data_IF_383295555051
#
_entry.id   IF_383295555051
#
_cell.length_a   1.000
_cell.length_b   1.000
_cell.length_c   1.000
_cell.angle_alpha   90.00
_cell.angle_beta   90.00
_cell.angle_gamma   90.00
#
_symmetry.space_group_name_H-M   'P 1'
#
loop_
_entity.id
_entity.type
_entity.pdbx_description
1 polymer ?
#
# COMPACT_ATOMS: atom_id res chain seq x y z
N UNK A 1 28.80 13.96 -12.03
CA UNK A 1 29.52 12.84 -11.71
C UNK A 1 29.79 12.81 -10.28
N UNK A 2 30.14 14.77 -9.87
CA UNK A 2 30.34 15.02 -8.11
C UNK A 2 29.72 14.09 -7.23
N UNK A 3 28.30 14.15 -7.05
CA UNK A 3 27.33 13.48 -6.52
C UNK A 3 27.52 11.88 -6.48
N UNK A 4 28.13 11.77 -7.46
CA UNK A 4 28.16 9.86 -7.57
C UNK A 4 29.15 9.34 -6.78
N UNK A 5 30.35 9.77 -6.61
CA UNK A 5 31.27 8.70 -6.00
C UNK A 5 31.27 8.92 -4.81
N UNK A 6 30.82 9.76 -4.00
CA UNK A 6 30.25 9.81 -2.57
C UNK A 6 29.27 8.40 -2.17
N UNK A 7 28.44 8.09 -3.51
CA UNK A 7 27.86 6.94 -3.10
C UNK A 7 28.41 4.93 -3.77
N UNK A 8 29.86 5.41 -3.71
CA UNK A 8 30.52 4.13 -4.86
C UNK A 8 30.93 3.58 -3.62
N UNK A 9 30.95 1.66 -3.74
CA UNK A 9 30.88 1.10 -2.61
C UNK A 9 32.77 1.16 -2.12
N UNK A 10 33.12 1.57 -2.74
CA UNK A 10 34.35 1.96 -2.29
C UNK A 10 34.78 2.61 -1.42
N UNK A 11 33.92 4.00 -1.33
CA UNK A 11 33.94 5.23 -0.53
C UNK A 11 33.11 5.04 0.80
N UNK A 12 32.07 4.30 0.48
CA UNK A 12 31.13 3.89 1.05
C UNK A 12 31.94 3.16 2.37
N UNK A 13 32.62 1.98 2.36
CA UNK A 13 33.44 1.07 2.75
C UNK A 13 34.97 1.76 3.25
N UNK A 14 35.26 3.09 2.80
CA UNK A 14 36.49 3.85 3.03
C UNK A 14 37.81 3.30 2.27
N UNK A 15 37.15 2.66 1.33
CA UNK A 15 38.84 2.12 0.46
C UNK A 15 39.37 3.00 -0.42
N UNK A 16 38.28 3.97 -0.59
CA UNK A 16 39.05 4.95 -1.51
C UNK A 16 38.41 6.47 -1.42
N UNK A 17 38.51 7.76 -1.58
CA UNK A 17 38.47 8.85 -1.47
C UNK A 17 37.73 9.68 -2.89
N UNK A 18 36.42 10.22 -2.70
CA UNK A 18 35.68 10.37 -3.59
C UNK A 18 35.94 12.02 -4.35
N UNK A 19 36.73 12.71 -3.46
CA UNK A 19 37.67 13.75 -4.38
C UNK A 19 39.18 13.14 -5.03
N UNK A 20 39.37 12.32 -4.92
CA UNK A 20 40.51 11.56 -5.46
C UNK A 20 40.25 11.02 -6.78
N UNK A 21 38.87 10.55 -6.88
CA UNK A 21 38.25 9.85 -7.39
C UNK A 21 38.12 10.65 -8.74
N UNK A 22 37.21 11.88 -8.33
CA UNK A 22 36.99 13.12 -9.41
C UNK A 22 37.74 13.65 -10.00
N UNK A 23 39.03 13.31 -8.91
CA UNK A 23 40.28 13.84 -9.81
C UNK A 23 40.81 13.45 -10.44
N UNK A 24 40.66 11.93 -10.62
CA UNK A 24 41.44 10.89 -11.12
C UNK A 24 40.35 10.77 -12.42
N UNK A 25 38.83 11.16 -12.38
CA UNK A 25 37.95 11.35 -13.46
C UNK A 25 38.81 12.49 -14.77
N UNK A 26 38.36 13.32 -13.70
CA UNK A 26 38.73 14.70 -14.27
C UNK A 26 40.14 14.72 -15.62
N UNK A 27 41.33 13.99 -14.67
CA UNK A 27 42.49 13.65 -15.78
C UNK A 27 41.97 12.75 -16.92
N UNK A 28 41.44 11.61 -16.63
CA UNK A 28 40.54 10.63 -17.74
C UNK A 28 39.87 11.16 -18.44
N UNK A 29 39.06 11.81 -18.45
CA UNK A 29 38.17 12.62 -19.40
C UNK A 29 38.82 13.87 -20.21
N UNK A 30 40.36 14.45 -19.76
CA UNK A 30 40.99 14.72 -20.56
C UNK A 30 42.61 13.62 -21.45
N UNK A 31 42.59 12.42 -20.99
CA UNK A 31 43.41 11.32 -21.92
C UNK A 31 42.60 9.79 -21.61
N UNK A 32 42.00 9.26 -21.74
CA UNK A 32 41.17 8.45 -21.57
C UNK A 32 42.08 7.28 -21.87
N UNK A 33 43.49 7.33 -22.73
CA UNK A 33 44.68 6.14 -23.02
C UNK A 33 45.41 6.34 -21.72
N UNK A 34 45.34 7.06 -20.63
CA UNK A 34 46.26 6.64 -19.76
C UNK A 34 45.20 5.99 -18.54
N UNK A 35 44.41 5.32 -18.87
CA UNK A 35 43.72 4.94 -17.04
C UNK A 35 44.59 3.34 -16.99
N UNK A 36 44.97 3.36 -15.74
CA UNK A 36 45.35 1.83 -15.35
C UNK A 36 44.45 0.93 -15.05
N UNK A 37 45.02 -0.46 -14.30
CA UNK A 37 43.87 -1.39 -14.87
C UNK A 37 43.37 -1.05 -13.02
N UNK A 38 44.51 -0.18 -12.10
CA UNK A 38 43.33 -0.07 -10.59
C UNK A 38 42.42 0.84 -11.26
N UNK A 39 42.73 2.26 -12.00
CA UNK A 39 41.41 3.40 -11.91
C UNK A 39 40.23 2.36 -12.45
N UNK A 40 40.71 1.78 -13.65
CA UNK A 40 39.31 0.39 -14.00
C UNK A 40 38.49 -0.40 -13.06
N UNK A 41 39.38 -0.55 -12.01
CA UNK A 41 38.62 -1.47 -10.83
C UNK A 41 37.82 -0.37 -9.78
N UNK A 42 38.59 1.39 -9.62
CA UNK A 42 38.07 2.08 -8.89
C UNK A 42 36.55 2.25 -9.94
N UNK A 43 36.49 3.35 -11.10
CA UNK A 43 35.43 3.75 -11.71
C UNK A 43 34.23 2.71 -12.46
N UNK A 44 34.64 1.40 -12.33
CA UNK A 44 33.85 0.33 -12.26
C UNK A 44 33.30 -0.02 -11.02
N UNK A 45 33.88 0.45 -9.73
CA UNK A 45 33.36 0.44 -8.21
C UNK A 45 33.55 -1.13 -7.98
N UNK A 46 34.63 -1.72 -8.42
CA UNK A 46 34.79 -3.26 -8.00
C UNK A 46 35.76 -3.59 -6.45
N UNK A 47 35.70 -4.85 -5.87
CA UNK A 47 36.44 -5.03 -4.83
C UNK A 47 37.40 -5.91 -5.74
N UNK A 48 39.07 -5.33 -5.02
CA UNK A 48 40.62 -5.50 -5.39
C UNK A 48 40.34 -7.05 -5.93
N UNK A 49 39.88 -8.48 -5.31
CA UNK A 49 40.03 -9.45 -5.38
C UNK A 49 39.21 -10.45 -5.99
N UNK A 50 39.27 -11.05 -7.17
CA UNK A 50 38.44 -12.40 -7.74
C UNK A 50 39.32 -13.59 -8.40
N UNK A 51 39.69 -14.21 -7.74
CA UNK A 51 40.57 -15.57 -7.98
C UNK A 51 39.66 -16.42 -8.75
N UNK A 52 38.45 -16.41 -8.77
CA UNK A 52 37.60 -16.87 -10.31
C UNK A 52 38.41 -16.93 -11.34
N UNK A 53 38.14 -17.51 -12.57
CA UNK A 53 38.44 -17.52 -13.66
C UNK A 53 36.92 -16.26 -14.48
N UNK A 54 37.01 -15.32 -13.78
CA UNK A 54 35.83 -14.13 -14.28
C UNK A 54 35.45 -14.23 -15.22
N UNK A 55 36.37 -14.40 -16.21
CA UNK A 55 36.25 -14.54 -17.94
C UNK A 55 34.98 -15.67 -18.03
N UNK A 56 35.11 -16.73 -17.27
CA UNK A 56 34.02 -17.51 -17.97
C UNK A 56 33.21 -17.80 -17.33
N UNK A 57 32.49 -17.01 -15.79
CA UNK A 57 31.32 -16.18 -15.46
C UNK A 57 31.08 -15.22 -16.02
N UNK A 58 31.85 -14.15 -16.35
CA UNK A 58 31.22 -13.35 -17.55
C UNK A 58 30.70 -13.73 -18.55
N UNK A 59 31.16 -14.32 -19.45
CA UNK A 59 30.92 -14.99 -20.54
C UNK A 59 29.29 -16.27 -20.58
N UNK A 60 29.37 -16.64 -19.22
CA UNK A 60 28.27 -17.21 -18.99
C UNK A 60 27.08 -16.48 -19.05
N UNK A 61 27.22 -15.22 -17.92
CA UNK A 61 26.37 -14.16 -17.73
C UNK A 61 25.93 -14.27 -19.15
N UNK A 62 27.07 -13.29 -20.08
CA UNK A 62 26.41 -12.39 -21.08
C UNK A 62 25.93 -13.59 -21.96
N UNK A 63 26.01 -14.89 -22.33
CA UNK A 63 25.79 -15.89 -23.47
C UNK A 63 24.10 -16.72 -23.02
N UNK A 64 24.76 -16.72 -21.37
CA UNK A 64 23.72 -17.95 -20.82
C UNK A 64 22.95 -17.47 -19.61
N UNK A 65 22.67 -16.67 -19.53
CA UNK A 65 22.01 -16.33 -17.91
C UNK A 65 21.30 -16.83 -16.90
N UNK A 66 20.53 -17.48 -17.73
CA UNK A 66 19.58 -18.88 -17.17
C UNK A 66 20.33 -19.85 -16.35
N UNK A 67 21.40 -20.54 -16.72
CA UNK A 67 22.35 -21.36 -16.49
C UNK A 67 22.98 -20.69 -15.31
N UNK A 68 22.76 -19.28 -14.91
CA UNK A 68 23.41 -18.58 -13.41
C UNK A 68 23.09 -19.43 -12.17
N UNK A 69 23.70 -19.89 -11.55
CA UNK A 69 23.63 -20.16 -9.92
C UNK A 69 23.19 -19.35 -9.19
N UNK A 70 22.27 -19.23 -8.09
CA UNK A 70 22.10 -18.04 -7.39
C UNK A 70 22.99 -16.98 -6.53
N UNK A 71 24.18 -17.72 -6.37
CA UNK A 71 25.14 -17.10 -5.45
C UNK A 71 26.13 -16.58 -6.80
N UNK A 72 25.97 -16.91 -8.25
CA UNK A 72 26.71 -16.19 -9.53
C UNK A 72 25.79 -14.59 -9.90
N UNK A 73 24.47 -14.83 -9.95
CA UNK A 73 23.21 -13.89 -10.42
C UNK A 73 24.29 -13.16 -8.88
N UNK A 74 23.71 -13.22 -7.71
CA UNK A 74 24.05 -12.05 -6.61
C UNK A 74 25.33 -11.36 -6.90
N UNK A 75 26.58 -12.18 -7.18
CA UNK A 75 27.83 -11.76 -7.31
C UNK A 75 27.91 -10.40 -8.31
N UNK A 76 27.58 -11.09 -9.35
CA UNK A 76 27.25 -10.24 -10.36
C UNK A 76 26.26 -8.80 -10.65
N UNK A 77 25.44 -9.29 -9.48
CA UNK A 77 23.99 -8.05 -9.90
C UNK A 77 24.53 -7.00 -8.19
N UNK A 78 25.57 -7.50 -7.41
CA UNK A 78 25.99 -7.01 -6.09
C UNK A 78 27.87 -6.24 -6.61
N UNK A 79 27.86 -6.53 -8.27
CA UNK A 79 29.41 -5.96 -8.90
C UNK A 79 30.44 -6.77 -8.05
N UNK A 80 30.36 -8.24 -7.95
CA UNK A 80 31.03 -8.63 -6.77
C UNK A 80 31.36 -7.80 -5.58
N UNK A 81 30.82 -6.98 -5.05
CA UNK A 81 30.72 -6.25 -3.43
C UNK A 81 29.95 -7.57 -2.65
N UNK A 82 30.22 -8.69 -1.91
CA UNK A 82 29.32 -9.17 -0.88
C UNK A 82 28.22 -8.47 -0.28
N UNK A 83 27.98 -9.12 0.46
CA UNK A 83 26.28 -8.34 0.86
C UNK A 83 26.47 -6.71 1.74
N UNK A 84 25.74 -6.22 0.73
CA UNK A 84 25.64 -4.70 1.22
C UNK A 84 24.24 -4.42 2.07
N UNK A 85 24.96 -3.75 2.59
CA UNK A 85 23.79 -3.27 3.90
C UNK A 85 22.28 -2.53 3.06
N UNK A 86 21.62 -2.51 4.39
CA UNK A 86 20.21 -1.83 3.76
C UNK A 86 21.08 0.29 3.94
N UNK A 87 21.53 0.51 4.73
CA UNK A 87 22.13 2.04 4.91
C UNK A 87 23.44 2.62 3.38
N UNK A 88 24.04 1.36 2.90
CA UNK A 88 24.72 1.62 2.12
C UNK A 88 23.98 1.26 0.43
N UNK A 89 22.79 0.73 0.76
CA UNK A 89 22.14 0.80 -0.64
C UNK A 89 20.89 1.68 -0.70
N UNK A 90 20.86 2.46 0.56
CA UNK A 90 19.92 3.48 0.79
C UNK A 90 20.86 5.04 0.21
N UNK A 91 22.06 4.92 0.39
CA UNK A 91 22.77 5.76 0.09
C UNK A 91 22.89 6.24 -1.41
N UNK A 92 23.15 5.05 -1.86
CA UNK A 92 23.31 4.37 -3.51
C UNK A 92 21.84 4.98 -4.41
N UNK A 93 21.01 4.69 -3.70
CA UNK A 93 19.68 5.13 -4.18
C UNK A 93 19.52 6.42 -4.34
N UNK A 94 19.37 6.96 -3.14
CA UNK A 94 18.81 8.29 -3.06
C UNK A 94 20.15 9.50 -4.20
N UNK A 95 21.74 8.46 -4.68
CA UNK A 95 22.36 9.48 -5.45
C UNK A 95 21.80 9.36 -6.92
N UNK A 96 20.70 7.92 -7.19
CA UNK A 96 20.57 8.15 -8.46
C UNK A 96 19.45 8.87 -8.91
N UNK A 97 18.52 9.27 -7.97
CA UNK A 97 17.53 9.63 -8.17
C UNK A 97 17.53 11.04 -8.88
N UNK A 98 18.40 11.44 -8.60
CA UNK A 98 18.81 13.05 -9.32
C UNK A 98 19.54 13.18 -10.50
N UNK A 99 20.38 11.98 -11.22
CA UNK A 99 21.34 12.07 -12.30
C UNK A 99 20.74 11.40 -13.42
N UNK A 100 21.45 11.59 -14.30
CA UNK A 100 21.43 11.07 -15.77
C UNK A 100 22.35 9.95 -15.52
N UNK A 101 21.86 8.95 -15.34
CA UNK A 101 22.39 7.38 -15.65
C UNK A 101 23.36 7.06 -17.10
N UNK A 102 22.64 8.03 -17.68
CA UNK A 102 23.18 7.75 -19.46
C UNK A 102 24.92 8.46 -19.04
N UNK A 103 24.89 9.35 -18.67
CA UNK A 103 26.65 10.24 -18.62
C UNK A 103 27.43 8.70 -18.22
N UNK A 104 26.89 8.32 -16.80
CA UNK A 104 27.74 6.98 -15.89
C UNK A 104 27.86 6.12 -16.78
N UNK A 105 26.93 5.50 -17.63
CA UNK A 105 26.94 4.34 -18.12
C UNK A 105 27.75 4.68 -19.58
N UNK A 106 27.92 5.54 -20.14
CA UNK A 106 28.67 6.04 -21.28
C UNK A 106 29.96 5.82 -20.69
N UNK A 107 30.55 6.25 -19.76
CA UNK A 107 31.34 6.29 -19.29
C UNK A 107 32.08 5.10 -18.95
N UNK A 108 31.27 4.17 -18.08
CA UNK A 108 31.54 2.42 -17.86
C UNK A 108 31.83 1.94 -18.87
N UNK A 109 31.00 2.23 -19.98
CA UNK A 109 31.37 1.03 -20.95
C UNK A 109 32.53 1.12 -21.62
N UNK A 110 33.15 2.25 -21.36
CA UNK A 110 34.96 1.98 -21.98
C UNK A 110 35.51 1.71 -21.23
N UNK A 111 35.64 1.11 -20.29
CA UNK A 111 36.07 0.19 -19.14
C UNK A 111 35.78 -1.40 -18.71
N UNK A 112 34.68 -1.29 -19.52
CA UNK A 112 34.37 -2.84 -19.34
C UNK A 112 35.30 -3.86 -20.22
N UNK A 113 35.41 -4.96 -19.92
CA UNK A 113 35.89 -6.24 -20.34
C UNK A 113 35.33 -7.11 -21.73
N UNK A 114 35.54 -7.70 -22.31
CA UNK A 114 34.91 -8.72 -23.45
C UNK A 114 33.67 -9.15 -22.02
N UNK A 115 32.31 -9.13 -22.68
CA UNK A 115 31.10 -9.63 -21.93
C UNK A 115 30.75 -8.43 -20.60
N UNK A 116 31.36 -7.96 -20.00
CA UNK A 116 31.56 -7.68 -18.74
C UNK A 116 30.40 -6.89 -18.36
N UNK A 117 29.85 -5.87 -19.66
CA UNK A 117 28.70 -4.68 -19.48
C UNK A 117 27.48 -5.68 -19.64
N UNK A 118 27.17 -6.55 -20.46
CA UNK A 118 26.66 -7.38 -21.09
C UNK A 118 26.15 -8.74 -19.53
N UNK A 119 26.96 -8.91 -19.27
CA UNK A 119 26.93 -10.04 -17.97
C UNK A 119 26.56 -9.38 -16.59
N UNK A 120 26.73 -8.27 -16.77
CA UNK A 120 26.10 -7.15 -15.18
C UNK A 120 24.70 -6.85 -16.03
N UNK A 121 24.70 -6.17 -16.96
CA UNK A 121 23.22 -6.17 -17.19
C UNK A 121 21.82 -7.56 -17.22
N UNK A 122 22.47 -8.78 -17.88
CA UNK A 122 21.74 -9.64 -17.81
C UNK A 122 21.48 -10.26 -16.73
N UNK A 123 22.59 -10.18 -15.46
CA UNK A 123 22.48 -10.88 -13.58
C UNK A 123 21.51 -9.73 -13.28
N UNK A 124 21.28 -8.26 -13.33
CA UNK A 124 20.20 -7.40 -12.62
C UNK A 124 18.73 -8.05 -13.55
N UNK A 125 18.85 -8.23 -14.80
CA UNK A 125 17.57 -8.77 -15.16
C UNK A 125 17.17 -10.27 -15.08
N UNK A 126 17.93 -10.86 -14.85
CA UNK A 126 17.66 -12.20 -14.32
C UNK A 126 17.11 -12.17 -12.80
N UNK A 127 18.30 -11.89 -11.90
CA UNK A 127 18.17 -11.43 -10.69
C UNK A 127 16.13 -10.88 -10.49
N UNK A 128 16.18 -10.33 -11.13
CA UNK A 128 14.74 -9.31 -11.30
C UNK A 128 13.97 -10.57 -12.00
N UNK A 129 13.84 -11.26 -12.35
CA UNK A 129 13.41 -12.08 -13.13
C UNK A 129 12.88 -13.36 -12.31
N UNK A 130 14.06 -13.73 -11.86
CA UNK A 130 13.44 -14.69 -10.73
C UNK A 130 12.86 -14.28 -9.54
N UNK A 131 13.28 -13.17 -8.82
CA UNK A 131 12.43 -12.42 -7.61
C UNK A 131 11.01 -12.19 -8.28
N UNK A 132 10.45 -11.78 -9.55
CA UNK A 132 9.06 -11.82 -9.67
C UNK A 132 8.61 -13.73 -10.00
N UNK A 133 9.36 -14.39 -10.06
CA UNK A 133 8.69 -15.96 -10.16
C UNK A 133 8.84 -16.04 -8.69
N UNK A 134 9.40 -16.02 -8.08
CA UNK A 134 9.14 -16.38 -6.45
C UNK A 134 8.05 -15.12 -5.98
N UNK A 135 7.94 -14.59 -6.55
CA UNK A 135 6.82 -13.19 -6.23
C UNK A 135 5.61 -13.86 -6.22
N UNK A 136 5.60 -14.30 -7.68
CA UNK A 136 4.18 -14.93 -8.60
C UNK A 136 3.79 -16.21 -8.01
N UNK A 137 4.87 -16.99 -7.35
CA UNK A 137 4.48 -18.36 -6.74
C UNK A 137 3.96 -18.14 -5.28
N UNK A 138 4.74 -17.38 -4.61
CA UNK A 138 4.38 -16.91 -3.07
C UNK A 138 2.74 -16.56 -3.51
N UNK A 139 2.31 -15.28 -4.28
CA UNK A 139 1.19 -15.16 -4.69
C UNK A 139 0.00 -15.75 -4.90
N UNK A 140 0.23 -16.78 -5.76
CA UNK A 140 -0.45 -18.06 -6.38
C UNK A 140 -0.83 -18.87 -4.94
N UNK A 141 0.43 -19.20 -3.81
CA UNK A 141 -0.06 -19.92 -3.03
C UNK A 141 -0.83 -19.25 -1.53
N UNK A 142 -0.64 -17.97 -1.29
CA UNK A 142 -1.60 -17.32 -0.84
C UNK A 142 -3.16 -17.41 -1.30
N UNK A 143 -3.36 -16.51 -2.64
CA UNK A 143 -4.47 -17.15 -2.94
C UNK A 143 -4.87 -18.64 -2.85
N UNK A 144 -4.68 -19.61 -3.19
CA UNK A 144 -4.88 -20.70 -2.45
C UNK A 144 -5.15 -21.09 -1.41
N UNK A 145 -4.42 -20.50 -0.13
CA UNK A 145 -4.93 -20.40 0.80
C UNK A 145 -6.10 -19.98 1.24
N UNK A 146 -5.89 -18.45 0.82
CA UNK A 146 -7.72 -17.77 1.00
C UNK A 146 -8.17 -18.47 1.08
N UNK A 147 -8.79 -19.29 -0.52
CA UNK A 147 -9.40 -19.69 -1.14
C UNK A 147 -10.07 -21.09 -0.20
N UNK A 148 -9.01 -21.81 -0.25
CA UNK A 148 -9.44 -22.87 1.03
C UNK A 148 -9.54 -22.81 2.56
N UNK A 149 -9.21 -21.87 2.99
CA UNK A 149 -9.39 -20.99 4.50
C UNK A 149 -10.11 -19.85 4.99
N UNK A 150 -10.09 -18.60 3.85
CA UNK A 150 -10.72 -17.64 4.13
C UNK A 150 -12.17 -17.89 3.66
N UNK A 151 -13.40 -16.45 4.14
CA UNK A 151 -14.39 -16.81 4.32
C UNK A 151 -14.77 -16.55 2.61
N UNK A 152 -15.85 -17.28 2.38
CA UNK A 152 -16.74 -17.43 1.15
C UNK A 152 -16.60 -16.42 0.02
N UNK A 153 -16.92 -15.09 0.45
CA UNK A 153 -17.15 -13.48 0.14
C UNK A 153 -16.04 -13.26 -0.70
N UNK A 154 -14.57 -13.74 0.16
CA UNK A 154 -13.62 -13.10 -0.24
C UNK A 154 -13.32 -14.16 -1.32
N UNK A 155 -13.65 -15.48 -1.75
CA UNK A 155 -13.50 -15.90 -3.41
C UNK A 155 -14.46 -15.22 -4.58
N UNK A 156 -16.09 -14.93 -3.90
CA UNK A 156 -16.46 -14.12 -4.77
C UNK A 156 -15.89 -12.53 -5.13
N UNK A 157 -15.38 -12.18 -4.24
CA UNK A 157 -14.78 -10.68 -4.57
C UNK A 157 -14.10 -11.07 -5.36
N UNK A 158 -13.21 -11.70 -5.26
CA UNK A 158 -11.93 -11.78 -6.08
C UNK A 158 -11.97 -12.35 -7.65
N UNK A 159 -13.07 -12.61 -7.70
CA UNK A 159 -13.73 -13.77 -9.17
C UNK A 159 -14.48 -12.30 -9.81
N UNK A 160 -15.60 -12.00 -8.60
CA UNK A 160 -16.31 -10.61 -9.44
C UNK A 160 -15.38 -8.91 -9.78
N UNK A 161 -14.16 -8.97 -9.27
CA UNK A 161 -12.81 -8.00 -9.33
C UNK A 161 -12.14 -8.13 -10.06
N UNK A 162 -11.67 -9.45 -10.49
CA UNK A 162 -11.04 -9.89 -11.08
C UNK A 162 -8.76 -10.05 -10.89
N UNK A 163 -9.10 -9.53 -9.10
CA UNK A 163 -7.87 -9.26 -8.25
C UNK A 163 -7.31 -7.83 -8.50
N UNK A 164 -7.79 -7.11 -9.86
CA UNK A 164 -7.73 -5.98 -10.07
C UNK A 164 -8.00 -4.34 -9.45
N UNK A 165 -9.47 -4.48 -8.98
CA UNK A 165 -9.92 -3.64 -8.11
C UNK A 165 -9.82 -3.71 -6.66
N UNK A 166 -9.32 -2.51 -5.89
CA UNK A 166 -9.68 -2.51 -4.79
C UNK A 166 -10.66 -2.35 -4.25
N UNK A 167 -11.07 -2.57 -2.80
CA UNK A 167 -12.08 -2.76 -1.99
C UNK A 167 -12.24 -1.96 -0.80
N UNK A 168 -12.87 -1.49 -0.38
CA UNK A 168 -13.22 -0.71 0.94
C UNK A 168 -13.99 0.64 1.29
N UNK A 169 -13.77 1.73 1.19
CA UNK A 169 -14.55 2.88 1.36
C UNK A 169 -14.45 4.09 0.98
N UNK A 170 -15.19 4.79 0.74
CA UNK A 170 -14.35 6.43 0.62
C UNK A 170 -15.05 7.08 2.59
N UNK A 171 -13.84 7.37 2.93
CA UNK A 171 -13.60 8.29 4.03
C UNK A 171 -13.82 9.80 4.17
N UNK A 172 -14.33 10.69 5.32
CA UNK A 172 -13.97 11.54 5.72
C UNK A 172 -13.68 11.60 6.96
N UNK A 173 -12.59 12.39 6.74
CA UNK A 173 -11.86 12.65 8.26
C UNK A 173 -11.72 14.24 8.88
N UNK A 174 -12.37 14.11 10.27
CA UNK A 174 -12.75 15.60 10.51
C UNK A 174 -11.41 16.11 11.32
N UNK A 175 -10.96 17.50 10.14
CA UNK A 175 -9.86 18.35 10.85
C UNK A 175 -9.55 18.77 12.68
N UNK A 176 -10.73 18.55 13.26
CA UNK A 176 -10.77 19.23 14.29
C UNK A 176 -9.97 17.94 15.31
N UNK A 177 -10.31 16.86 15.10
CA UNK A 177 -9.61 15.54 15.79
C UNK A 177 -8.20 15.89 15.40
N UNK A 178 -7.15 16.25 14.13
CA UNK A 178 -6.27 16.61 13.88
C UNK A 178 -5.45 17.43 14.81
N UNK A 179 -6.31 18.47 14.61
CA UNK A 179 -5.64 19.63 14.78
C UNK A 179 -5.74 19.88 16.70
N UNK A 180 -6.70 19.00 17.74
CA UNK A 180 -6.89 19.05 18.90
C UNK A 180 -5.68 18.36 19.48
N UNK A 181 -4.99 17.00 18.71
CA UNK A 181 -4.27 16.46 19.21
C UNK A 181 -3.13 15.39 18.22
N UNK A 182 -2.09 16.92 17.77
CA UNK A 182 -1.52 16.04 16.60
C UNK A 182 -0.71 15.17 17.18
N UNK A 183 -0.29 14.94 18.49
CA UNK A 183 0.62 13.98 18.80
C UNK A 183 -0.07 12.69 18.86
N UNK A 184 -1.58 12.61 19.03
CA UNK A 184 -1.81 11.35 19.59
C UNK A 184 -2.38 10.66 17.44
N UNK A 185 -2.39 11.58 16.52
CA UNK A 185 -2.14 11.13 15.11
C UNK A 185 -1.43 9.93 14.80
N UNK A 186 -0.29 9.62 15.51
CA UNK A 186 0.57 8.81 14.97
C UNK A 186 0.37 7.53 15.97
N UNK A 187 -0.23 8.19 17.26
CA UNK A 187 -1.16 6.72 18.07
C UNK A 187 -1.74 6.19 17.13
N UNK A 188 -2.86 7.04 16.88
CA UNK A 188 -3.91 7.12 16.35
C UNK A 188 -3.76 5.95 15.06
N UNK A 189 -3.22 6.24 13.87
CA UNK A 189 -2.55 5.37 13.14
C UNK A 189 -2.18 4.07 12.74
N UNK A 190 -1.27 3.78 14.30
CA UNK A 190 -0.48 2.37 15.10
C UNK A 190 -1.96 1.76 15.01
N UNK A 191 -2.79 2.46 16.30
CA UNK A 191 -4.03 1.79 16.68
C UNK A 191 -4.76 1.08 15.48
N UNK A 192 -5.26 2.11 15.09
CA UNK A 192 -6.18 1.69 13.97
C UNK A 192 -5.47 0.76 12.60
N UNK A 193 -4.16 0.80 11.94
CA UNK A 193 -3.27 -0.26 11.26
C UNK A 193 -3.74 -1.37 11.90
N UNK A 194 -3.30 -1.70 13.22
CA UNK A 194 -2.88 -2.73 14.20
C UNK A 194 -4.59 -3.69 13.87
N UNK A 195 -5.24 -2.86 14.25
CA UNK A 195 -6.74 -3.42 13.94
C UNK A 195 -7.25 -4.18 12.93
N UNK A 196 -6.92 -3.40 11.78
CA UNK A 196 -7.09 -3.67 10.54
C UNK A 196 -6.49 -4.88 10.41
N UNK A 197 -5.11 -4.69 10.49
CA UNK A 197 -4.12 -6.03 10.58
C UNK A 197 -4.32 -7.24 11.19
N UNK A 198 -5.16 -7.28 12.77
CA UNK A 198 -5.89 -8.27 13.19
C UNK A 198 -7.09 -8.72 12.54
N UNK A 199 -8.40 -8.27 11.92
CA UNK A 199 -9.06 -7.79 11.62
C UNK A 199 -8.83 -8.80 9.91
N UNK A 200 -8.06 -8.34 9.31
CA UNK A 200 -7.40 -9.00 8.05
C UNK A 200 -7.29 -10.46 8.32
N UNK A 201 -6.58 -10.29 8.93
CA UNK A 201 -5.78 -12.14 10.00
C UNK A 201 -7.34 -12.97 9.85
N UNK A 202 -8.14 -12.22 10.56
CA UNK A 202 -9.35 -13.43 10.74
C UNK A 202 -9.95 -13.53 9.89
N UNK A 203 -10.19 -12.22 9.01
CA UNK A 203 -10.99 -13.05 7.48
C UNK A 203 -10.18 -14.06 6.80
N UNK A 204 -9.33 -14.30 7.50
CA UNK A 204 -8.30 -14.55 6.18
C UNK A 204 -7.78 -14.28 4.78
N UNK A 205 -8.06 -12.89 4.86
CA UNK A 205 -8.05 -12.26 3.36
C UNK A 205 -6.34 -12.45 2.74
N UNK A 206 -5.42 -13.21 3.50
CA UNK A 206 -3.93 -12.99 3.30
C UNK A 206 -3.53 -12.04 2.19
N UNK A 207 -2.59 -11.92 1.92
CA UNK A 207 -1.61 -10.42 1.53
C UNK A 207 -2.38 -9.92 0.70
N UNK A 208 -2.76 -10.79 -0.63
CA UNK A 208 -2.93 -10.34 -2.24
C UNK A 208 -4.45 -9.58 -2.07
N UNK A 209 -5.23 -10.25 -1.83
CA UNK A 209 -6.87 -9.33 -1.30
C UNK A 209 -6.61 -8.96 0.02
N UNK A 210 -5.59 -8.48 0.94
CA UNK A 210 -5.87 -7.68 1.57
C UNK A 210 -5.18 -6.47 1.40
N UNK A 211 -3.99 -6.47 0.65
CA UNK A 211 -3.37 -5.16 0.21
C UNK A 211 -4.30 -4.37 -0.98
N UNK A 212 -5.71 -4.81 -1.15
CA UNK A 212 -6.46 -4.10 -2.10
C UNK A 212 -7.70 -3.32 -1.07
N UNK A 213 -7.63 -3.35 -0.03
CA UNK A 213 -8.27 -2.72 0.88
C UNK A 213 -7.56 -1.90 1.07
N UNK A 214 -9.07 -0.74 1.17
CA UNK A 214 -8.39 0.98 1.20
C UNK A 214 -9.75 1.94 1.38
N UNK A 215 -9.32 2.53 2.30
CA UNK A 215 -9.40 4.32 2.53
C UNK A 215 -9.93 5.29 1.65
N UNK A 216 -10.29 4.92 0.92
CA UNK A 216 -10.18 6.62 0.24
C UNK A 216 -10.33 7.23 0.85
N UNK A 217 -9.61 8.30 1.48
CA UNK A 217 -9.63 9.96 1.95
C UNK A 217 -10.20 10.50 1.21
N UNK A 218 -11.25 11.53 1.28
CA UNK A 218 -11.84 12.42 0.69
C UNK A 218 -12.02 13.90 1.23
N UNK A 219 -11.72 14.94 0.26
CA UNK A 219 -11.62 16.02 0.65
C UNK A 219 -12.92 16.90 1.10
N UNK A 220 -13.19 17.85 2.48
CA UNK A 220 -14.04 18.17 3.39
C UNK A 220 -14.71 18.81 2.23
N UNK A 221 -16.10 19.04 2.17
CA UNK A 221 -16.64 20.56 1.47
C UNK A 221 -16.30 22.12 2.12
N UNK A 222 -15.80 22.91 1.06
CA UNK A 222 -15.62 24.26 2.10
C UNK A 222 -16.64 25.04 2.64
N UNK A 223 -16.11 25.08 4.56
CA UNK A 223 -17.53 25.93 5.06
C UNK A 223 -17.83 24.31 6.29
N UNK A 224 -17.16 23.26 6.30
CA UNK A 224 -17.85 22.50 7.68
C UNK A 224 -16.64 22.92 8.76
N UNK A 225 -17.21 23.82 9.00
CA UNK A 225 -16.26 24.31 10.13
C UNK A 225 -16.79 24.18 12.26
N UNK A 226 -15.90 24.38 12.79
CA UNK A 226 -16.35 23.96 14.37
C UNK A 226 -17.43 24.38 14.84
N UNK A 227 -17.87 25.14 14.35
CA UNK A 227 -19.30 25.21 15.10
C UNK A 227 -20.71 25.28 14.67
N UNK A 228 -20.35 23.92 13.59
CA UNK A 228 -21.63 23.45 13.06
C UNK A 228 -22.25 22.28 13.63
N UNK A 229 -23.06 22.05 14.01
CA UNK A 229 -24.06 20.25 14.52
C UNK A 229 -23.48 19.44 13.67
N UNK A 230 -23.57 18.18 14.09
CA UNK A 230 -23.26 17.28 13.62
C UNK A 230 -23.64 16.83 12.60
N UNK A 231 -25.08 16.74 12.75
CA UNK A 231 -25.89 16.87 11.40
C UNK A 231 -25.85 17.86 10.25
N UNK A 232 -25.90 19.00 10.80
CA UNK A 232 -25.20 20.17 9.59
C UNK A 232 -23.71 19.83 8.88
N UNK A 233 -22.86 18.81 9.72
CA UNK A 233 -21.64 18.20 9.05
C UNK A 233 -22.12 17.44 7.98
N UNK A 234 -22.64 16.33 8.43
CA UNK A 234 -23.14 15.19 7.90
C UNK A 234 -23.87 15.31 6.25
N UNK A 235 -25.26 16.68 6.38
CA UNK A 235 -25.77 17.21 5.39
C UNK A 235 -24.69 17.49 4.59
N UNK A 236 -23.72 18.29 4.63
CA UNK A 236 -22.38 18.90 3.66
C UNK A 236 -21.86 17.43 3.21
N UNK A 237 -21.71 16.49 4.23
CA UNK A 237 -20.65 15.31 3.55
C UNK A 237 -21.37 14.79 2.55
N UNK A 238 -22.92 14.56 2.82
CA UNK A 238 -23.93 13.61 1.55
C UNK A 238 -24.10 14.27 0.25
N UNK A 239 -24.23 15.64 0.03
CA UNK A 239 -23.90 16.46 -0.97
C UNK A 239 -22.34 16.31 -1.75
N UNK A 240 -21.15 16.55 -1.07
CA UNK A 240 -20.26 16.36 -1.55
C UNK A 240 -19.78 15.08 -2.43
N UNK A 241 -20.64 13.94 -1.41
CA UNK A 241 -20.17 12.57 -1.74
C UNK A 241 -20.90 12.10 -2.72
N UNK A 242 -22.13 12.43 -2.25
CA UNK A 242 -23.20 12.23 -4.03
C UNK A 242 -22.85 13.01 -5.06
N UNK A 243 -21.97 14.17 -4.99
CA UNK A 243 -21.61 15.06 -6.20
C UNK A 243 -20.58 14.02 -6.69
N UNK A 244 -19.75 13.19 -6.02
CA UNK A 244 -17.96 12.42 -6.18
C UNK A 244 -18.64 11.57 -6.84
N UNK A 245 -19.75 10.56 -6.58
CA UNK A 245 -20.15 9.62 -6.62
C UNK A 245 -20.88 9.44 -8.05
N UNK A 246 -21.75 10.86 -8.25
CA UNK A 246 -21.95 10.94 -9.83
C UNK A 246 -21.27 11.06 -11.24
N UNK A 247 -19.78 11.54 -10.82
CA UNK A 247 -18.96 11.69 -11.60
C UNK A 247 -18.68 9.93 -12.20
N UNK A 248 -17.58 10.27 -12.80
CA UNK A 248 -17.20 8.88 -13.20
C UNK A 248 -15.65 8.22 -12.53
N UNK A 249 -15.99 6.98 -12.19
CA UNK A 249 -15.10 6.22 -11.31
C UNK A 249 -13.72 6.79 -11.73
N UNK A 250 -12.93 7.01 -11.10
CA UNK A 250 -11.22 6.63 -10.99
C UNK A 250 -10.65 5.54 -11.11
N UNK A 251 -9.87 5.20 -12.06
CA UNK A 251 -9.43 3.59 -11.41
C UNK A 251 -7.85 4.35 -11.13
N UNK A 252 -6.97 3.07 -10.58
CA UNK A 252 -6.28 3.39 -10.05
C UNK A 252 -4.86 3.32 -10.66
N UNK A 253 -4.18 4.18 -10.36
CA UNK A 253 -2.71 3.85 -10.75
C UNK A 253 -2.00 2.61 -10.87
N UNK A 254 -1.37 2.10 -11.51
CA UNK A 254 -0.90 2.76 -12.42
C UNK A 254 -1.27 2.53 -13.90
N UNK A 255 -2.81 2.27 -13.60
CA UNK A 255 -3.46 2.59 -15.06
C UNK A 255 -4.11 3.96 -15.56
N UNK A 256 -4.15 5.10 -14.60
CA UNK A 256 -4.12 6.65 -14.89
C UNK A 256 -2.91 6.55 -16.11
N UNK A 257 -1.89 6.02 -15.61
CA UNK A 257 -0.46 6.59 -16.25
C UNK A 257 -0.78 5.91 -17.24
N UNK A 258 -0.94 4.71 -17.41
CA UNK A 258 -0.84 4.27 -18.68
C UNK A 258 -2.03 4.79 -20.06
N UNK A 259 -3.30 5.42 -19.43
CA UNK A 259 -4.39 5.71 -19.86
C UNK A 259 -4.06 6.93 -20.47
N UNK A 260 -3.71 7.61 -19.39
CA UNK A 260 -3.14 9.12 -20.04
C UNK A 260 -1.86 9.43 -21.04
N UNK A 261 -0.53 8.35 -21.24
CA UNK A 261 0.24 8.41 -21.85
C UNK A 261 0.20 7.69 -23.12
N UNK A 262 -0.81 7.23 -23.44
CA UNK A 262 -2.18 6.36 -24.52
C UNK A 262 -2.74 7.19 -24.70
N UNK A 263 -2.92 8.38 -24.40
CA UNK A 263 -3.90 9.77 -25.06
C UNK A 263 -5.33 9.34 -24.70
N UNK A 264 -5.60 8.37 -23.91
CA UNK A 264 -7.44 7.90 -23.89
C UNK A 264 -8.28 8.66 -22.71
N UNK A 265 -7.53 9.69 -21.96
CA UNK A 265 -7.97 10.37 -21.13
C UNK A 265 -7.06 11.58 -21.39
N UNK A 266 -7.42 12.85 -20.84
CA UNK A 266 -7.34 13.95 -21.17
C UNK A 266 -6.80 14.76 -19.48
N UNK A 267 -7.12 14.26 -18.41
CA UNK A 267 -7.25 14.29 -17.04
C UNK A 267 -7.75 13.33 -16.52
N UNK A 268 -7.34 13.09 -15.04
CA UNK A 268 -7.28 12.46 -13.98
C UNK A 268 -9.24 12.52 -13.30
N UNK A 269 -9.76 11.51 -13.26
CA UNK A 269 -10.85 11.78 -13.32
C UNK A 269 -11.52 12.29 -11.64
N UNK A 270 -12.07 12.69 -11.11
CA UNK A 270 -12.62 13.19 -9.67
C UNK A 270 -13.26 12.62 -8.87
N UNK A 271 -13.99 11.14 -9.35
CA UNK A 271 -14.85 10.42 -8.96
C UNK A 271 -14.11 9.31 -7.57
N UNK A 272 -15.05 8.78 -7.49
CA UNK A 272 -14.78 8.24 -6.47
C UNK A 272 -13.98 6.22 -6.85
N UNK A 273 -12.93 6.29 -6.31
CA UNK A 273 -12.37 4.83 -7.12
C UNK A 273 -13.46 3.45 -7.32
N UNK A 274 -12.89 3.07 -8.26
CA UNK A 274 -13.72 2.01 -8.92
C UNK A 274 -13.28 0.89 -7.74
N UNK A 275 -14.76 0.13 -7.79
CA UNK A 275 -14.32 -0.96 -6.37
C UNK A 275 -14.86 -0.44 -4.74
N UNK A 276 -14.58 0.71 -4.83
CA UNK A 276 -15.01 1.34 -3.53
C UNK A 276 -16.32 1.57 -3.44
N UNK A 277 -16.81 1.34 -2.08
CA UNK A 277 -18.12 1.46 -2.13
C UNK A 277 -19.08 2.83 -2.09
N UNK A 278 -20.31 2.45 -2.97
CA UNK A 278 -21.06 4.09 -3.28
C UNK A 278 -21.94 4.23 -2.58
N UNK A 279 -22.85 3.47 -1.74
CA UNK A 279 -23.58 3.25 -0.90
C UNK A 279 -23.73 3.63 -0.04
N UNK A 280 -23.01 3.91 1.04
CA UNK A 280 -22.27 4.45 2.39
C UNK A 280 -20.88 4.95 1.88
N UNK A 281 -20.60 5.59 3.12
CA UNK A 281 -19.12 6.42 3.60
C UNK A 281 -18.98 6.33 4.93
N UNK A 282 -17.87 6.41 5.15
CA UNK A 282 -17.73 6.70 6.59
C UNK A 282 -16.91 7.89 7.09
N UNK A 283 -17.53 8.63 8.15
CA UNK A 283 -16.71 9.55 9.03
C UNK A 283 -16.02 9.65 9.75
N UNK A 284 -15.02 10.01 10.34
CA UNK A 284 -14.02 10.09 11.74
C UNK A 284 -14.56 11.20 12.49
N UNK A 285 -14.98 11.33 13.31
CA UNK A 285 -14.60 12.60 13.82
C UNK A 285 -13.63 12.39 15.34
N UNK A 286 -14.08 13.76 16.30
CA UNK A 286 -13.23 13.34 17.80
C UNK A 286 -13.76 12.24 18.40
N UNK A 287 -15.01 11.87 18.39
CA UNK A 287 -15.36 10.45 19.23
C UNK A 287 -15.29 9.51 18.80
N UNK A 288 -15.25 8.97 17.35
CA UNK A 288 -15.00 7.67 16.54
C UNK A 288 -13.39 7.71 16.79
N UNK A 289 -12.16 8.46 17.11
CA UNK A 289 -11.24 8.55 16.80
C UNK A 289 -10.42 7.78 18.43
N UNK A 290 -11.01 8.66 19.53
CA UNK A 290 -11.06 8.94 20.98
C UNK A 290 -11.69 7.20 20.67
N UNK A 291 -12.66 6.50 20.58
CA UNK A 291 -12.46 5.08 20.85
C UNK A 291 -11.57 4.41 20.56
N UNK A 292 -10.62 4.60 19.46
CA UNK A 292 -9.95 4.04 18.97
C UNK A 292 -8.80 4.55 19.90
N UNK A 293 -8.35 5.04 20.66
CA UNK A 293 -7.12 5.40 21.60
C UNK A 293 -7.63 5.39 22.77
N UNK A 294 -8.81 5.39 23.20
CA UNK A 294 -8.70 5.25 24.86
C UNK A 294 -9.14 3.41 24.77
N UNK A 295 -8.78 2.55 23.99
CA UNK A 295 -9.04 0.51 24.27
C UNK A 295 -9.24 0.86 25.70
N UNK A 296 -10.57 0.13 25.92
CA UNK A 296 -10.76 -0.91 26.80
C UNK A 296 -10.65 -2.35 25.92
N UNK A 297 -11.26 -2.05 24.72
CA UNK A 297 -11.43 -3.46 24.13
C UNK A 297 -11.25 -3.31 22.29
N UNK A 298 -11.06 -4.32 21.82
CA UNK A 298 -11.70 -3.84 20.38
C UNK A 298 -13.14 -3.72 20.18
N UNK A 299 -13.97 -4.27 20.78
CA UNK A 299 -15.37 -4.05 20.87
C UNK A 299 -15.67 -3.13 20.98
N UNK A 300 -15.12 -1.69 21.58
CA UNK A 300 -15.38 -0.36 21.97
C UNK A 300 -14.93 0.46 21.02
N UNK A 301 -14.05 -0.23 19.70
CA UNK A 301 -13.85 1.15 18.60
C UNK A 301 -14.58 0.71 17.61
N UNK A 302 -14.91 1.87 17.13
CA UNK A 302 -15.84 2.40 16.29
C UNK A 302 -15.48 3.43 15.17
N UNK A 303 -16.59 3.63 14.05
CA UNK A 303 -16.71 4.46 13.05
C UNK A 303 -18.21 4.80 12.42
N UNK A 304 -17.92 5.81 12.25
CA UNK A 304 -20.09 6.12 11.52
C UNK A 304 -19.82 5.80 10.58
N UNK A 305 -21.08 5.16 10.16
CA UNK A 305 -21.32 4.61 8.62
C UNK A 305 -22.31 5.73 8.42
N UNK A 306 -22.29 6.13 7.24
CA UNK A 306 -23.47 7.57 6.92
C UNK A 306 -23.88 7.07 5.39
N UNK A 307 -25.46 6.67 5.29
CA UNK A 307 -26.40 6.53 4.23
C UNK A 307 -26.14 7.98 3.73
N UNK A 308 -25.53 8.15 2.41
CA UNK A 308 -25.55 8.94 1.54
C UNK A 308 -26.73 9.20 0.77
N UNK A 309 -27.71 8.40 0.98
CA UNK A 309 -29.48 8.73 0.10
C UNK A 309 -30.55 8.94 1.44
N UNK A 310 -30.29 9.04 2.69
CA UNK A 310 -31.07 9.23 3.78
C UNK A 310 -31.36 10.88 3.14
N UNK A 311 -32.97 10.75 3.07
CA UNK A 311 -33.48 12.16 2.44
C UNK A 311 -34.24 12.48 4.52
N UNK A 312 -33.53 13.79 4.81
CA UNK A 312 -34.11 14.76 6.13
C UNK A 312 -35.84 15.01 6.07
N UNK A 313 -35.96 15.36 5.04
CA UNK A 313 -37.28 16.08 4.91
C UNK A 313 -38.43 14.81 4.63
N UNK A 314 -38.58 13.97 4.85
CA UNK A 314 -39.75 12.59 4.52
C UNK A 314 -39.92 12.02 5.88
N UNK A 315 -38.90 12.07 6.99
CA UNK A 315 -38.90 11.99 8.50
C UNK A 315 -39.83 13.12 8.98
N UNK A 316 -40.55 12.99 9.58
CA UNK A 316 -41.39 14.48 10.24
C UNK A 316 -40.18 14.38 11.48
N UNK A 317 -40.35 15.87 12.05
CA UNK A 317 -38.94 16.70 12.89
C UNK A 317 -39.36 15.75 14.45
N UNK A 318 -39.91 14.46 14.29
CA UNK A 318 -40.24 13.96 15.87
C UNK A 318 -39.95 12.67 16.01
N UNK A 319 -39.36 11.76 15.10
CA UNK A 319 -39.05 10.23 15.29
C UNK A 319 -37.56 10.02 16.07
N UNK A 320 -37.63 9.38 17.26
CA UNK A 320 -36.56 9.03 17.70
C UNK A 320 -35.44 7.75 16.92
N UNK A 321 -35.85 7.74 15.83
CA UNK A 321 -35.71 6.64 14.78
C UNK A 321 -34.22 6.69 14.02
N UNK A 322 -34.05 5.88 12.99
CA UNK A 322 -32.92 5.85 12.07
C UNK A 322 -32.54 7.23 11.65
N UNK A 323 -31.64 8.15 11.83
CA UNK A 323 -30.93 9.34 11.48
C UNK A 323 -29.98 9.09 10.02
N UNK A 324 -30.04 8.16 9.42
CA UNK A 324 -29.11 8.31 8.42
C UNK A 324 -27.59 7.86 8.75
N UNK A 325 -27.56 7.66 9.83
CA UNK A 325 -26.04 7.15 10.12
C UNK A 325 -26.20 6.27 11.04
N UNK A 326 -24.85 5.35 11.22
CA UNK A 326 -25.37 4.62 12.89
C UNK A 326 -23.58 4.12 12.75
N UNK A 327 -23.30 3.67 13.67
CA UNK A 327 -21.82 3.06 14.51
C UNK A 327 -21.65 2.03 13.96
N UNK A 328 -20.09 1.27 13.38
CA UNK A 328 -20.16 0.18 12.99
C UNK A 328 -18.93 -0.21 13.96
N UNK A 329 -18.55 -0.99 14.47
CA UNK A 329 -17.15 -1.61 14.83
C UNK A 329 -16.32 -1.78 13.90
N UNK A 330 -15.12 -1.52 14.45
CA UNK A 330 -13.97 -1.22 13.28
C UNK A 330 -13.56 -2.24 12.56
N UNK A 331 -13.27 -3.54 13.34
CA UNK A 331 -13.17 -4.72 12.76
C UNK A 331 -14.06 -5.15 11.93
N UNK A 332 -15.52 -4.45 12.11
CA UNK A 332 -16.85 -5.59 11.24
C UNK A 332 -16.96 -4.33 9.92
N UNK A 333 -15.98 -3.29 9.45
CA UNK A 333 -15.78 -2.97 8.40
C UNK A 333 -15.46 -3.71 7.18
N UNK A 334 -14.48 -4.65 8.01
CA UNK A 334 -13.95 -5.58 6.51
C UNK A 334 -14.59 -7.10 6.36
N UNK A 335 -16.08 -7.13 6.91
CA UNK A 335 -16.77 -8.21 6.84
C UNK A 335 -17.78 -8.17 7.33
N UNK A 336 -18.70 -8.30 8.07
CA UNK A 336 -20.19 -8.56 8.30
C UNK A 336 -21.04 -7.29 7.38
N UNK A 337 -20.08 -5.90 7.61
CA UNK A 337 -20.90 -4.74 6.93
C UNK A 337 -20.33 -4.36 5.94
N UNK A 338 -19.39 -5.12 5.46
CA UNK A 338 -18.64 -4.95 4.25
C UNK A 338 -19.81 -5.86 2.88
N UNK A 339 -19.72 -6.80 3.41
CA UNK A 339 -20.40 -8.07 3.14
C UNK A 339 -22.09 -7.32 2.71
N UNK A 340 -22.73 -6.92 3.98
CA UNK A 340 -23.87 -6.63 3.74
C UNK A 340 -24.05 -5.05 3.25
N UNK A 341 -23.14 -4.16 2.70
CA UNK A 341 -23.05 -3.28 1.41
C UNK A 341 -23.15 -3.68 0.26
N UNK A 342 -22.39 -4.81 0.49
CA UNK A 342 -21.73 -4.65 -1.50
C UNK A 342 -22.30 -5.98 -1.78
N UNK A 343 -22.82 -7.18 -1.32
CA UNK A 343 -23.88 -7.70 -1.68
C UNK A 343 -25.47 -8.03 -1.65
N UNK A 344 -25.42 -7.46 -0.10
CA UNK A 344 -26.83 -7.68 0.15
C UNK A 344 -27.63 -5.93 0.62
N UNK A 345 -27.22 -4.80 -0.40
CA UNK A 345 -27.56 -4.14 -0.23
C UNK A 345 -29.33 -3.80 -0.38
N UNK A 346 -30.27 -4.19 -0.84
CA UNK A 346 -31.42 -4.56 -1.79
C UNK A 346 -32.26 -5.36 -1.04
N UNK A 347 -31.09 -5.90 0.17
CA UNK A 347 -31.77 -7.43 1.20
C UNK A 347 -32.22 -6.22 2.43
N UNK A 348 -31.00 -5.69 2.59
CA UNK A 348 -31.01 -4.95 4.01
C UNK A 348 -30.79 -3.31 3.51
N UNK A 349 -31.41 -2.41 3.98
CA UNK A 349 -31.58 -1.20 4.22
C UNK A 349 -30.28 -0.82 5.39
N UNK A 350 -30.00 0.31 5.33
CA UNK A 350 -29.41 1.01 6.53
C UNK A 350 -30.20 1.04 7.79
N UNK A 351 -30.95 1.25 7.70
CA UNK A 351 -32.05 1.25 8.94
C UNK A 351 -32.08 -0.12 9.63
N UNK A 352 -32.41 -1.48 8.72
CA UNK A 352 -32.34 -2.97 9.22
C UNK A 352 -31.11 -2.48 9.88
N UNK A 353 -30.34 -2.88 9.06
CA UNK A 353 -28.35 -2.59 10.25
C UNK A 353 -28.25 -1.56 11.46
N UNK A 354 -29.13 -0.70 10.72
CA UNK A 354 -29.23 0.57 12.45
C UNK A 354 -30.34 -0.13 13.31
N UNK A 355 -31.00 -0.93 13.39
CA UNK A 355 -31.65 -1.53 14.45
C UNK A 355 -30.94 -3.08 14.87
N UNK A 356 -30.56 -3.60 13.90
CA UNK A 356 -29.35 -4.95 14.21
C UNK A 356 -28.38 -4.16 15.18
N UNK A 357 -27.49 -3.11 15.13
CA UNK A 357 -26.65 -2.24 15.78
C UNK A 357 -27.12 -1.70 17.25
N UNK A 358 -28.51 -2.05 17.47
CA UNK A 358 -29.15 -1.48 18.96
C UNK A 358 -28.66 -2.38 19.44
N UNK A 359 -28.92 -3.70 19.07
CA UNK A 359 -28.70 -4.87 20.19
C UNK A 359 -27.56 -5.04 20.59
N UNK A 360 -26.15 -4.55 20.34
CA UNK A 360 -25.27 -4.44 20.65
C UNK A 360 -24.93 -4.04 22.06
N UNK A 361 -24.50 -4.54 22.74
CA UNK A 361 -24.44 -4.16 24.83
C UNK A 361 -23.74 -2.91 24.96
N UNK A 362 -22.56 -3.15 24.74
CA UNK A 362 -21.55 -1.99 24.15
C UNK A 362 -21.79 -0.67 23.98
N UNK A 363 -21.99 -0.25 23.19
CA UNK A 363 -21.80 1.21 22.43
C UNK A 363 -23.13 1.10 21.18
N UNK A 364 -23.67 0.03 20.95
CA UNK A 364 -24.78 0.14 19.95
C UNK A 364 -24.10 0.65 18.40
N UNK A 365 -23.28 -0.46 18.39
CA UNK A 365 -22.47 -0.68 17.41
C UNK A 365 -22.35 -1.83 16.43
N UNK A 366 -23.30 -1.62 14.78
CA UNK A 366 -23.18 -3.03 13.94
C UNK A 366 -21.93 -3.93 14.14
N UNK A 367 -22.45 -4.65 14.42
CA UNK A 367 -21.79 -6.55 14.54
C UNK A 367 -22.14 -7.32 13.92
N UNK A 368 -23.43 -7.35 13.52
CA UNK A 368 -23.34 -8.62 12.76
C UNK A 368 -25.29 -8.43 12.14
N UNK A 369 -25.86 -9.07 11.03
CA UNK A 369 -27.49 -8.92 11.20
C UNK A 369 -27.51 -10.78 12.36
N UNK A 370 -26.83 -11.21 12.32
CA UNK A 370 -27.50 -12.14 13.14
C UNK A 370 -27.10 -11.96 14.33
N UNK A 371 -28.15 -12.55 15.44
CA UNK A 371 -28.27 -12.62 16.83
C UNK A 371 -27.45 -13.16 17.32
N UNK A 372 -27.05 -14.15 17.24
CA UNK A 372 -25.73 -15.66 17.59
C UNK A 372 -24.59 -14.98 17.72
N UNK A 373 -24.55 -14.22 16.56
CA UNK A 373 -23.07 -13.06 16.50
C UNK A 373 -22.95 -12.17 17.10
N UNK A 374 -23.99 -11.32 17.33
CA UNK A 374 -23.69 -9.59 17.96
C UNK A 374 -23.55 -10.50 19.69
N UNK A 375 -24.33 -12.15 20.47
CA UNK A 375 -24.44 -11.99 21.53
C UNK A 375 -22.94 -12.88 22.06
N UNK A 376 -22.09 -13.14 20.77
CA UNK A 376 -21.30 -14.14 20.82
C UNK A 376 -20.33 -13.42 22.67
N UNK A 377 -20.33 -14.26 23.18
CA UNK A 377 -19.29 -13.95 24.79
C UNK A 377 -17.83 -14.45 23.78
N UNK A 378 -17.08 -13.78 23.54
CA UNK A 378 -15.65 -14.08 23.30
C UNK A 378 -14.87 -14.02 24.30
N UNK A 379 -14.24 -15.41 25.07
CA UNK A 379 -12.78 -15.12 26.12
C UNK A 379 -12.01 -14.79 25.84
N UNK A 380 -11.50 -14.72 24.46
CA UNK A 380 -10.12 -14.17 23.69
C UNK A 380 -10.81 -13.01 23.33
N UNK A 381 -10.26 -11.75 24.23
CA UNK A 381 -10.49 -10.08 23.57
C UNK A 381 -9.85 -9.95 22.66
N UNK A 382 -9.63 -11.03 21.51
CA UNK A 382 -8.61 -10.67 20.53
C UNK A 382 -9.31 -10.65 19.00
N UNK A 383 -8.87 -9.42 18.48
CA UNK A 383 -9.67 -8.67 17.46
C UNK A 383 -10.18 -9.71 16.21
N UNK A 384 -9.64 -10.94 15.97
CA UNK A 384 -9.66 -12.03 15.41
C UNK A 384 -10.91 -13.39 15.96
N UNK A 385 -10.77 -13.06 17.27
CA UNK A 385 -12.45 -13.78 17.70
C UNK A 385 -13.67 -13.18 17.54
N UNK A 386 -13.54 -11.66 17.74
CA UNK A 386 -14.77 -10.91 17.27
C UNK A 386 -15.05 -11.50 15.82
N UNK A 387 -14.71 -11.99 14.66
CA UNK A 387 -14.72 -12.02 13.66
C UNK A 387 -15.15 -14.17 13.63
N UNK A 388 -16.42 -14.26 13.98
CA UNK A 388 -16.17 -15.99 14.01
C UNK A 388 -16.49 -16.72 12.64
N UNK A 389 -15.57 -17.33 12.11
CA UNK A 389 -16.33 -18.30 10.95
C UNK A 389 -17.57 -18.97 11.61
N UNK A 390 -18.63 -18.28 10.64
CA UNK A 390 -20.01 -19.44 10.30
C UNK A 390 -19.66 -20.78 10.00
N UNK A 391 -19.44 -21.52 11.18
CA UNK A 391 -18.92 -23.33 10.39
C UNK A 391 -20.23 -23.83 9.29
#
# INVERSE_FOLDING_TARGET
MERLFPSFMRVLRDLDDADVLLTTFQEFESNPSATSAEDRIRFLDFPAATTLSKQELLKKAAQSPQELTFSEVELLYNRYWGRISFREESIRSDCFDNLKLECLESFRTSFHAEYEADALKNAEAESSRRYDEMREAQDKADLAHIFEHGYPWLHQLWQEDEGKRPWGYAIFESPQWILEDPERQETYDLKQTNLFYWAHVAIGSGIQIGSQWYLESLDLPSGTGRDKSFMAILHQLRKQFNRLRSLPPKKQAPYIFMDMAEGKIDAIPEGITEGILRNVFLYLDHDAAASVLDLRGPDDTWIWAVDPDYDLECRGSGSSGYQGFLRVRLQQLLHHFYVARRWHSDEWSMEDIWKAAQKDPHNGSFVSMKDEEIYARDSSREVAAAIKRSG
#
